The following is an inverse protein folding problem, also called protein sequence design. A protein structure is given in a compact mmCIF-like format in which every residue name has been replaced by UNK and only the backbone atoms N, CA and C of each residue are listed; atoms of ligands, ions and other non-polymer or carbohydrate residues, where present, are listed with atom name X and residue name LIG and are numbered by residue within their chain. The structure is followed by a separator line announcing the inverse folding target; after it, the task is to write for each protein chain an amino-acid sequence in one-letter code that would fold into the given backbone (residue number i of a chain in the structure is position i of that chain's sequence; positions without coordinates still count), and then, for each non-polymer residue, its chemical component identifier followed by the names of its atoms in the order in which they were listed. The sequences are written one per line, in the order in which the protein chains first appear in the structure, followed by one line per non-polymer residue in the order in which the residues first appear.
data_IF_605796201157
#
_entry.id   IF_605796201157
#
_cell.length_a   1.000
_cell.length_b   1.000
_cell.length_c   1.000
_cell.angle_alpha   90.00
_cell.angle_beta   90.00
_cell.angle_gamma   90.00
#
_symmetry.space_group_name_H-M   'P 1'
#
loop_
_entity.id
_entity.type
_entity.pdbx_description
1 polymer ?
#
# COMPACT_ATOMS: atom_id res chain seq x y z
N UNK A 1 -1.37 -11.98 24.40
CA UNK A 1 -2.71 -12.38 24.56
C UNK A 1 -3.34 -12.38 26.16
N UNK A 2 -3.08 -10.95 26.54
CA UNK A 2 -3.46 -10.64 28.15
C UNK A 2 -3.72 -9.09 27.71
N UNK A 3 -3.69 -8.78 26.63
CA UNK A 3 -4.44 -6.65 26.54
C UNK A 3 -5.95 -6.72 26.24
N UNK A 4 -6.43 -7.55 25.30
CA UNK A 4 -7.83 -8.09 25.01
C UNK A 4 -9.14 -8.22 26.21
N UNK A 5 -8.56 -8.62 26.89
CA UNK A 5 -9.27 -9.24 28.19
C UNK A 5 -9.05 -8.07 29.07
N UNK A 6 -8.57 -6.89 28.95
CA UNK A 6 -8.66 -5.64 29.73
C UNK A 6 -9.10 -4.86 29.03
N UNK A 7 -9.03 -4.47 27.95
CA UNK A 7 -9.56 -4.12 26.63
C UNK A 7 -11.48 -4.16 26.34
N UNK A 8 -11.63 -5.34 26.66
CA UNK A 8 -13.27 -5.72 26.86
C UNK A 8 -13.85 -5.31 27.70
N UNK A 9 -13.15 -5.45 28.76
CA UNK A 9 -13.65 -5.45 30.34
C UNK A 9 -13.95 -3.52 30.53
N UNK A 10 -12.49 -2.34 29.94
CA UNK A 10 -12.61 -1.63 29.88
C UNK A 10 -14.11 -1.11 29.37
N UNK A 11 -13.74 -1.65 28.08
CA UNK A 11 -14.95 -1.27 27.22
C UNK A 11 -16.69 -1.39 28.12
N UNK A 12 -16.77 -2.63 28.17
CA UNK A 12 -18.31 -2.84 29.24
C UNK A 12 -18.01 -2.18 29.68
N UNK A 13 -17.37 -1.32 30.95
CA UNK A 13 -17.54 -0.42 32.11
C UNK A 13 -17.84 0.62 31.58
N UNK A 14 -17.02 1.27 30.16
CA UNK A 14 -17.91 2.81 29.48
C UNK A 14 -19.29 2.76 28.98
N UNK A 15 -19.12 1.80 28.07
CA UNK A 15 -21.02 1.01 28.41
C UNK A 15 -22.24 0.89 28.93
N UNK A 16 -21.37 0.24 30.27
CA UNK A 16 -22.33 0.65 31.04
C UNK A 16 -22.61 2.08 32.04
N UNK A 17 -21.68 3.42 31.98
CA UNK A 17 -21.96 4.18 32.14
C UNK A 17 -22.89 5.51 31.37
N UNK A 18 -22.37 4.82 30.12
CA UNK A 18 -23.34 5.98 28.80
C UNK A 18 -23.98 5.23 28.24
N UNK A 19 -25.20 5.21 28.59
CA UNK A 19 -26.40 4.91 28.43
C UNK A 19 -26.50 5.30 26.40
N UNK A 20 -25.81 5.13 25.69
CA UNK A 20 -25.88 5.51 24.42
C UNK A 20 -25.34 7.19 24.03
N UNK A 21 -25.34 7.14 22.56
CA UNK A 21 -24.92 8.28 21.94
C UNK A 21 -25.14 9.38 22.89
N UNK A 22 -23.99 10.19 23.13
CA UNK A 22 -24.45 11.38 23.99
C UNK A 22 -25.14 12.49 23.04
N UNK A 23 -25.77 12.96 23.60
CA UNK A 23 -26.52 14.09 22.57
C UNK A 23 -25.79 15.41 22.60
N UNK A 24 -24.83 15.73 21.31
CA UNK A 24 -24.26 16.43 21.34
C UNK A 24 -24.30 17.56 20.42
N UNK A 25 -25.41 17.49 20.26
CA UNK A 25 -26.20 19.33 19.64
C UNK A 25 -25.48 19.61 18.33
N UNK A 26 -25.30 18.53 17.72
CA UNK A 26 -24.35 18.91 16.63
C UNK A 26 -23.23 19.62 16.56
N UNK A 27 -22.59 19.52 17.81
CA UNK A 27 -21.36 19.79 18.11
C UNK A 27 -20.31 19.12 17.10
N UNK A 28 -20.18 18.17 17.16
CA UNK A 28 -19.31 16.95 16.10
C UNK A 28 -19.99 17.50 14.29
N UNK A 29 -20.96 17.95 14.34
CA UNK A 29 -20.99 18.14 12.89
C UNK A 29 -20.88 19.64 12.25
N UNK A 30 -20.78 20.53 13.48
CA UNK A 30 -20.14 22.03 13.48
C UNK A 30 -18.45 21.83 13.63
N UNK A 31 -17.77 20.64 14.02
CA UNK A 31 -16.28 20.24 14.00
C UNK A 31 -15.86 19.58 12.98
N UNK A 32 -16.87 18.99 12.55
CA UNK A 32 -16.80 18.06 11.24
C UNK A 32 -16.79 18.78 10.11
N UNK A 33 -17.39 20.05 9.71
CA UNK A 33 -17.64 21.71 8.71
C UNK A 33 -16.17 22.31 9.24
N UNK A 34 -15.52 22.27 9.97
CA UNK A 34 -14.34 23.45 10.79
C UNK A 34 -13.35 22.66 10.02
N UNK A 35 -13.42 21.14 10.38
CA UNK A 35 -11.97 20.54 10.13
C UNK A 35 -11.31 20.79 8.80
N UNK A 36 -10.80 20.98 8.35
CA UNK A 36 -9.97 21.35 7.21
C UNK A 36 -9.67 20.49 5.90
N UNK A 37 -10.52 20.07 5.28
CA UNK A 37 -10.87 19.43 4.44
C UNK A 37 -9.53 18.45 4.01
N UNK A 38 -9.88 17.72 4.51
CA UNK A 38 -8.66 16.20 4.86
C UNK A 38 -7.89 16.36 3.43
N UNK A 39 -6.45 16.86 3.03
CA UNK A 39 -5.46 16.84 2.22
C UNK A 39 -5.56 15.39 1.81
N UNK A 40 -6.64 15.18 0.51
CA UNK A 40 -6.35 14.01 -0.02
C UNK A 40 -4.98 13.84 -0.27
N UNK A 41 -3.84 13.03 0.20
CA UNK A 41 -2.94 12.99 -0.05
C UNK A 41 -2.76 12.03 -1.66
N UNK A 42 -2.39 13.32 -2.60
CA UNK A 42 -2.99 13.09 -3.36
C UNK A 42 -2.00 11.87 -3.94
N UNK A 43 -2.32 10.58 -4.75
CA UNK A 43 -1.53 9.64 -4.58
C UNK A 43 -0.82 9.98 -6.39
N UNK A 44 -0.94 10.83 -6.58
CA UNK A 44 -0.76 11.58 -8.40
C UNK A 44 1.10 11.48 -8.03
N UNK A 45 1.74 11.36 -7.23
CA UNK A 45 3.63 10.96 -7.55
C UNK A 45 3.40 9.89 -7.20
N UNK A 46 2.72 8.95 -6.59
CA UNK A 46 2.99 7.43 -6.53
C UNK A 46 2.58 7.13 -7.64
N UNK A 47 1.43 7.40 -8.42
CA UNK A 47 1.03 7.03 -9.88
C UNK A 47 1.96 7.20 -11.13
N UNK A 48 2.73 8.29 -11.25
CA UNK A 48 3.72 9.07 -12.01
C UNK A 48 4.78 8.03 -11.85
N UNK A 49 5.78 7.73 -10.09
CA UNK A 49 6.78 6.98 -10.03
C UNK A 49 6.74 5.84 -10.55
N UNK A 50 4.94 5.25 -10.27
CA UNK A 50 4.92 3.84 -11.15
C UNK A 50 5.32 3.73 -12.87
N UNK A 51 4.11 4.70 -13.02
CA UNK A 51 4.45 4.73 -14.65
C UNK A 51 5.73 5.26 -15.24
N UNK A 52 6.67 5.82 -14.44
CA UNK A 52 7.98 5.93 -14.92
C UNK A 52 8.72 5.07 -14.52
N UNK A 53 8.73 4.40 -13.49
CA UNK A 53 9.69 3.14 -13.02
C UNK A 53 8.83 1.88 -14.48
N UNK A 54 7.28 1.55 -14.72
CA UNK A 54 7.13 0.46 -15.88
C UNK A 54 7.38 0.95 -17.39
N UNK A 55 7.29 2.95 -17.60
CA UNK A 55 8.19 3.12 -19.39
C UNK A 55 9.82 2.61 -18.90
N UNK A 56 10.43 3.01 -18.09
CA UNK A 56 12.08 2.71 -17.82
C UNK A 56 12.56 1.51 -18.10
N UNK A 57 11.94 0.55 -17.31
CA UNK A 57 12.00 -0.99 -17.51
C UNK A 57 11.07 -1.27 -18.61
N UNK A 58 10.22 -0.54 -19.42
CA UNK A 58 10.34 -1.24 -20.77
C UNK A 58 11.08 -1.18 -21.82
N UNK A 59 11.67 0.07 -21.62
CA UNK A 59 13.01 0.80 -22.20
C UNK A 59 14.14 -0.36 -22.27
N UNK A 60 14.66 -0.46 -21.11
CA UNK A 60 15.89 -1.49 -20.75
C UNK A 60 15.38 -2.87 -21.27
N UNK A 61 13.99 -3.43 -21.16
CA UNK A 61 14.07 -5.04 -21.03
C UNK A 61 13.66 -4.58 -22.91
N UNK A 62 13.00 -3.77 -24.11
CA UNK A 62 13.02 -4.07 -24.80
C UNK A 62 14.29 -3.87 -25.74
N UNK A 63 15.34 -2.95 -25.55
CA UNK A 63 16.70 -2.82 -26.22
C UNK A 63 17.63 -4.22 -25.38
N UNK A 64 17.05 -5.33 -24.89
CA UNK A 64 17.80 -6.42 -24.13
C UNK A 64 17.70 -7.66 -25.40
N UNK A 65 19.12 -8.13 -25.51
CA UNK A 65 18.46 -9.65 -26.23
C UNK A 65 18.00 -10.77 -25.38
N UNK A 66 17.97 -10.42 -24.37
CA UNK A 66 17.27 -11.55 -22.88
C UNK A 66 15.56 -11.74 -23.30
N UNK A 67 15.46 -10.35 -23.21
CA UNK A 67 13.65 -10.61 -23.35
C UNK A 67 12.97 -11.30 -24.95
N UNK A 68 14.08 -11.49 -26.18
CA UNK A 68 13.58 -12.04 -27.12
C UNK A 68 14.42 -13.07 -27.34
N UNK A 69 15.21 -13.79 -26.17
CA UNK A 69 16.11 -14.97 -26.24
C UNK A 69 14.79 -15.75 -25.11
N UNK A 70 14.18 -14.94 -24.22
CA UNK A 70 13.44 -15.57 -23.24
C UNK A 70 12.03 -15.92 -23.85
N UNK A 71 11.33 -15.20 -24.62
CA UNK A 71 10.23 -15.41 -25.53
C UNK A 71 10.59 -16.47 -26.16
N UNK A 72 11.37 -16.85 -27.05
CA UNK A 72 11.79 -17.86 -27.70
C UNK A 72 11.82 -19.23 -26.65
N UNK A 73 12.17 -18.52 -25.63
CA UNK A 73 12.60 -19.72 -24.65
C UNK A 73 11.44 -20.31 -23.84
N UNK A 74 10.21 -19.39 -24.02
CA UNK A 74 9.00 -19.82 -23.28
C UNK A 74 8.17 -20.32 -24.08
N UNK A 75 8.28 -20.02 -25.52
CA UNK A 75 7.33 -20.41 -26.49
C UNK A 75 7.89 -22.05 -26.65
N UNK A 76 9.21 -22.39 -26.01
CA UNK A 76 10.22 -24.28 -26.01
C UNK A 76 9.44 -24.47 -24.94
N UNK A 77 8.89 -23.91 -23.96
CA UNK A 77 8.68 -24.68 -22.69
C UNK A 77 9.83 -24.88 -21.39
N UNK A 78 10.89 -24.00 -22.03
CA UNK A 78 12.09 -24.25 -20.95
C UNK A 78 11.92 -22.73 -20.06
N UNK A 79 12.09 -23.05 -18.50
CA UNK A 79 12.32 -22.32 -17.78
C UNK A 79 13.89 -21.03 -17.91
N UNK A 80 13.83 -20.69 -18.70
CA UNK A 80 15.47 -20.06 -18.88
C UNK A 80 15.74 -19.57 -17.52
N UNK A 81 17.41 -19.20 -17.61
CA UNK A 81 17.92 -18.21 -16.82
C UNK A 81 17.69 -17.16 -16.31
N UNK A 82 16.76 -16.60 -17.64
CA UNK A 82 16.58 -15.33 -18.24
C UNK A 82 15.06 -14.84 -17.05
N UNK A 83 14.06 -15.87 -17.13
CA UNK A 83 13.20 -16.18 -16.48
C UNK A 83 13.46 -16.05 -14.76
N UNK A 84 14.18 -16.08 -14.41
CA UNK A 84 14.57 -16.48 -13.15
C UNK A 84 14.88 -14.96 -12.49
N UNK A 85 15.68 -14.72 -13.54
CA UNK A 85 16.36 -12.90 -13.04
C UNK A 85 14.76 -11.97 -13.15
N UNK A 86 14.23 -12.49 -14.19
CA UNK A 86 12.79 -11.28 -14.31
C UNK A 86 11.71 -11.17 -13.08
N UNK A 87 11.95 -12.82 -12.42
CA UNK A 87 10.94 -13.19 -11.06
C UNK A 87 12.05 -12.35 -9.56
N UNK A 88 13.24 -12.85 -9.95
CA UNK A 88 14.19 -11.72 -8.89
C UNK A 88 13.86 -10.45 -9.12
N UNK A 89 14.05 -9.42 -10.15
CA UNK A 89 13.80 -8.22 -10.16
C UNK A 89 12.27 -7.85 -9.62
N UNK A 90 11.39 -8.85 -10.31
CA UNK A 90 10.10 -8.61 -9.44
C UNK A 90 9.93 -8.81 -8.36
N UNK A 91 10.23 -9.66 -7.75
CA UNK A 91 10.33 -9.82 -6.35
C UNK A 91 11.16 -8.28 -5.66
N UNK A 92 12.45 -7.85 -6.06
CA UNK A 92 12.72 -6.29 -5.42
C UNK A 92 11.90 -5.06 -5.62
N UNK A 93 11.37 -5.70 -6.58
CA UNK A 93 10.80 -4.24 -6.76
C UNK A 93 8.92 -4.39 -5.68
N UNK A 94 8.43 -5.64 -5.52
CA UNK A 94 7.70 -5.58 -4.76
C UNK A 94 8.18 -5.64 -3.27
N UNK A 95 9.24 -5.97 -2.76
CA UNK A 95 9.87 -5.33 -1.74
C UNK A 95 9.84 -4.33 -1.78
N UNK A 96 10.43 -3.36 -2.72
CA UNK A 96 10.70 -1.87 -2.37
C UNK A 96 8.75 -1.33 -2.29
N UNK A 97 7.95 -1.45 -2.96
CA UNK A 97 7.02 -1.46 -2.86
C UNK A 97 6.64 -1.62 -1.47
N UNK A 98 6.59 -2.89 -1.16
CA UNK A 98 6.06 -3.16 0.45
C UNK A 98 6.90 -2.20 1.29
N UNK A 99 8.24 -1.74 1.26
CA UNK A 99 9.02 -1.16 1.89
C UNK A 99 8.42 0.52 2.29
N UNK A 100 8.03 0.92 1.35
CA UNK A 100 7.67 2.28 0.89
C UNK A 100 6.38 2.40 1.38
N UNK A 101 5.78 1.48 0.89
CA UNK A 101 3.95 1.59 2.09
C UNK A 101 4.33 1.88 3.81
N UNK A 102 5.32 0.76 4.27
CA UNK A 102 5.29 1.07 5.61
C UNK A 102 5.92 2.13 6.18
N UNK A 103 6.94 2.47 5.23
CA UNK A 103 7.57 3.97 5.32
C UNK A 103 6.55 4.79 5.62
N UNK A 104 5.24 5.08 4.52
CA UNK A 104 4.36 5.93 4.61
C UNK A 104 3.30 6.02 5.89
N UNK A 105 3.18 4.72 6.02
CA UNK A 105 1.79 4.57 7.49
C UNK A 105 2.96 4.80 8.58
N UNK A 106 4.06 4.81 8.20
CA UNK A 106 5.04 5.39 9.79
C UNK A 106 5.50 6.63 9.81
N UNK A 107 5.34 7.38 8.43
CA UNK A 107 5.23 8.98 8.33
C UNK A 107 4.21 10.06 8.59
N UNK A 108 2.70 9.54 8.88
CA UNK A 108 1.63 9.75 8.77
C UNK A 108 1.21 9.55 11.01
N UNK A 109 2.02 9.02 11.75
CA UNK A 109 2.01 9.20 13.21
C UNK A 109 2.52 9.85 13.94
#
# INVERSE_FOLDING_TARGET
MKNDLDDDAIERLLQQQFEGPVADDGFCARVMEQLPARRRQSAWPVCLGLLAGMATCWMLLADSPLLRKGWADWLAGAPSPSAITLWLASGVLALLALAWGLAETRAGT
#
